data_IF_610365043283
#
_entry.id   IF_610365043283
#
_cell.length_a   1.000
_cell.length_b   1.000
_cell.length_c   1.000
_cell.angle_alpha   90.00
_cell.angle_beta   90.00
_cell.angle_gamma   90.00
#
_symmetry.space_group_name_H-M   'P 1'
#
loop_
_entity.id
_entity.type
_entity.pdbx_description
1 polymer ?
#
# COMPACT_ATOMS: atom_id res chain seq x y z
N UNK A 1 -16.59 -9.10 -30.26
CA UNK A 1 -15.09 -9.22 -29.16
C UNK A 1 -14.41 -9.86 -30.36
N UNK A 2 -13.50 -9.30 -31.33
CA UNK A 2 -12.84 -10.24 -32.37
C UNK A 2 -11.77 -11.17 -31.75
N UNK A 3 -11.63 -12.35 -32.56
CA UNK A 3 -11.14 -13.51 -32.37
C UNK A 3 -9.27 -12.63 -31.67
N UNK A 4 -8.93 -12.46 -32.43
CA UNK A 4 -7.83 -11.46 -32.12
C UNK A 4 -7.62 -10.56 -30.39
N UNK A 5 -8.76 -10.06 -30.19
CA UNK A 5 -8.78 -8.85 -28.65
C UNK A 5 -8.95 -10.31 -27.72
N UNK A 6 -9.56 -11.52 -28.32
CA UNK A 6 -9.64 -12.88 -26.98
C UNK A 6 -8.11 -13.08 -27.19
N UNK A 7 -7.46 -13.46 -28.28
CA UNK A 7 -6.26 -13.94 -28.23
C UNK A 7 -4.80 -13.15 -27.86
N UNK A 8 -5.15 -11.61 -27.77
CA UNK A 8 -4.29 -11.00 -26.97
C UNK A 8 -4.56 -10.99 -25.46
N UNK A 9 -5.68 -11.26 -24.85
CA UNK A 9 -6.38 -11.55 -23.60
C UNK A 9 -5.59 -12.66 -23.24
N UNK A 10 -5.98 -13.90 -23.87
CA UNK A 10 -5.33 -14.84 -23.85
C UNK A 10 -3.70 -14.68 -23.17
N UNK A 11 -3.35 -14.61 -24.21
CA UNK A 11 -1.74 -14.34 -23.80
C UNK A 11 -1.52 -13.48 -22.70
N UNK A 12 -2.00 -12.42 -22.58
CA UNK A 12 -1.42 -11.61 -21.24
C UNK A 12 -2.24 -12.33 -19.92
N UNK A 13 -3.08 -13.14 -19.98
CA UNK A 13 -3.78 -13.80 -18.83
C UNK A 13 -2.68 -14.82 -18.16
N UNK A 14 -2.04 -15.75 -19.44
CA UNK A 14 -0.89 -16.88 -19.37
C UNK A 14 0.14 -16.47 -18.78
N UNK A 15 0.64 -15.01 -19.15
CA UNK A 15 2.23 -14.10 -18.46
C UNK A 15 1.68 -13.93 -17.13
N UNK A 16 0.88 -13.50 -16.80
CA UNK A 16 0.15 -13.36 -15.10
C UNK A 16 0.45 -15.02 -13.93
N UNK A 17 0.15 -15.87 -15.02
CA UNK A 17 0.50 -17.46 -14.34
C UNK A 17 1.90 -17.93 -14.16
N UNK A 18 3.13 -17.97 -14.91
CA UNK A 18 3.97 -18.06 -15.04
C UNK A 18 5.06 -17.69 -14.27
N UNK A 19 4.26 -16.51 -13.55
CA UNK A 19 5.37 -15.78 -12.16
C UNK A 19 5.05 -16.43 -11.25
N UNK A 20 4.50 -17.00 -11.01
CA UNK A 20 4.39 -18.07 -9.43
C UNK A 20 5.04 -18.96 -9.35
N UNK A 21 6.06 -20.09 -10.64
CA UNK A 21 6.13 -21.44 -10.23
C UNK A 21 7.84 -20.67 -10.58
N UNK A 22 8.84 -20.11 -9.69
CA UNK A 22 10.04 -20.42 -9.76
C UNK A 22 10.70 -20.61 -8.48
N UNK A 23 10.45 -21.99 -8.07
CA UNK A 23 11.21 -22.91 -7.09
C UNK A 23 13.20 -23.22 -8.01
N UNK A 24 13.73 -23.24 -6.61
CA UNK A 24 15.30 -23.25 -7.26
C UNK A 24 15.44 -25.03 -7.78
N UNK A 25 15.75 -24.79 -9.01
CA UNK A 25 16.49 -26.59 -8.91
C UNK A 25 18.01 -26.21 -9.00
N UNK A 26 18.60 -27.16 -8.11
CA UNK A 26 19.71 -27.60 -7.63
C UNK A 26 19.64 -28.93 -8.71
N UNK A 27 21.14 -28.99 -9.68
CA UNK A 27 21.34 -29.94 -10.35
C UNK A 27 22.23 -31.20 -9.83
N UNK A 28 21.97 -32.38 -9.52
CA UNK A 28 23.09 -33.41 -10.09
C UNK A 28 22.80 -34.83 -9.48
N UNK A 29 22.49 -35.98 -10.11
CA UNK A 29 23.25 -37.26 -10.26
C UNK A 29 22.49 -38.81 -10.15
N UNK A 30 22.09 -39.26 -11.08
CA UNK A 30 21.83 -40.54 -11.13
C UNK A 30 21.61 -41.47 -9.61
N UNK A 31 20.89 -42.85 -9.61
CA UNK A 31 20.52 -43.65 -10.76
C UNK A 31 19.66 -44.68 -10.48
N UNK A 32 18.79 -45.49 -10.76
CA UNK A 32 18.24 -46.85 -10.90
C UNK A 32 16.69 -46.89 -10.07
N UNK A 33 15.64 -47.27 -10.83
CA UNK A 33 14.40 -48.69 -10.55
C UNK A 33 13.44 -48.44 -9.54
N UNK A 34 12.65 -48.59 -9.85
CA UNK A 34 11.17 -48.60 -9.78
C UNK A 34 10.75 -50.07 -8.79
N UNK A 35 9.52 -49.79 -7.79
CA UNK A 35 8.57 -50.67 -7.89
C UNK A 35 7.64 -50.48 -6.46
N UNK A 36 6.28 -50.34 -6.88
CA UNK A 36 4.98 -50.57 -6.06
C UNK A 36 4.96 -50.09 -4.49
N UNK A 37 3.91 -49.62 -4.82
CA UNK A 37 2.49 -49.55 -3.57
C UNK A 37 2.92 -49.64 -2.03
N UNK A 38 2.28 -48.63 -0.99
CA UNK A 38 1.41 -49.27 -0.56
C UNK A 38 0.95 -48.38 0.88
N UNK A 39 -0.29 -48.04 1.51
CA UNK A 39 -0.81 -46.70 2.12
C UNK A 39 -0.36 -47.43 3.61
N UNK A 40 -0.07 -46.51 4.02
CA UNK A 40 -0.76 -46.30 6.00
C UNK A 40 -0.48 -45.23 6.61
N UNK A 41 -1.27 -44.90 7.39
CA UNK A 41 -1.86 -43.47 8.27
C UNK A 41 -1.11 -44.03 9.45
N UNK A 42 -0.30 -43.28 10.02
CA UNK A 42 -0.48 -42.89 11.24
C UNK A 42 -0.27 -41.34 12.40
N UNK A 43 -1.06 -41.35 13.10
CA UNK A 43 -0.64 -39.98 14.22
C UNK A 43 0.39 -40.52 15.12
N UNK A 44 1.50 -39.41 15.60
CA UNK A 44 2.17 -38.99 16.95
C UNK A 44 1.95 -37.60 17.02
N UNK A 45 1.64 -37.40 17.93
CA UNK A 45 1.64 -35.42 18.84
C UNK A 45 3.53 -36.01 19.54
N UNK A 46 4.10 -35.28 19.35
CA UNK A 46 5.05 -35.18 20.63
C UNK A 46 5.57 -33.71 20.82
N UNK A 47 5.19 -33.14 21.83
CA UNK A 47 5.37 -32.41 22.70
C UNK A 47 7.21 -32.22 22.93
N UNK A 48 7.97 -31.24 22.73
CA UNK A 48 9.36 -30.87 23.10
C UNK A 48 9.51 -29.61 23.32
N UNK A 49 9.85 -29.57 24.88
CA UNK A 49 10.06 -28.49 25.72
C UNK A 49 11.43 -28.24 25.68
N UNK A 50 12.32 -27.19 25.42
CA UNK A 50 13.29 -26.73 26.06
C UNK A 50 14.12 -25.24 26.31
N UNK A 51 14.08 -24.86 27.60
CA UNK A 51 14.02 -23.78 28.37
C UNK A 51 15.59 -23.78 28.64
N UNK A 52 15.97 -22.22 28.60
CA UNK A 52 17.28 -21.23 29.28
C UNK A 52 17.99 -21.11 28.67
N UNK A 53 19.10 -19.87 28.75
CA UNK A 53 18.52 -19.25 29.62
C UNK A 53 19.05 -17.81 28.33
N UNK A 54 18.22 -16.52 28.32
CA UNK A 54 19.12 -15.26 28.76
C UNK A 54 18.81 -14.20 29.53
N UNK A 55 19.96 -13.69 30.38
CA UNK A 55 19.97 -12.84 31.27
C UNK A 55 20.22 -11.46 30.66
N UNK A 56 19.12 -10.32 31.12
CA UNK A 56 20.10 -9.06 31.63
C UNK A 56 18.89 -8.10 32.27
N UNK A 57 19.69 -7.07 32.85
CA UNK A 57 18.75 -6.41 33.88
C UNK A 57 18.20 -5.53 33.80
N UNK A 58 17.02 -5.51 34.61
CA UNK A 58 16.00 -4.21 35.31
C UNK A 58 16.73 -3.28 35.32
N UNK A 59 16.13 -2.06 35.20
CA UNK A 59 15.52 -1.01 36.44
C UNK A 59 14.19 -0.73 35.39
N UNK A 60 13.43 -0.59 37.41
CA UNK A 60 12.18 -0.18 37.35
C UNK A 60 11.66 0.62 38.24
N UNK A 61 10.94 1.82 37.11
CA UNK A 61 10.44 2.54 38.31
C UNK A 61 8.70 2.12 38.64
N UNK A 62 8.69 1.77 39.21
CA UNK A 62 7.02 1.12 39.98
C UNK A 62 6.28 2.59 40.24
N UNK A 63 4.83 2.73 39.10
CA UNK A 63 4.06 3.72 39.78
C UNK A 63 2.80 3.01 39.94
N UNK A 64 2.48 3.01 41.31
CA UNK A 64 1.24 1.96 41.42
C UNK A 64 0.41 2.93 41.53
N UNK A 65 -0.42 3.31 40.76
CA UNK A 65 -2.04 3.54 40.76
C UNK A 65 -3.25 2.90 41.20
N UNK A 66 -3.34 3.30 42.19
CA UNK A 66 -4.46 2.34 42.83
C UNK A 66 -5.72 2.64 42.52
N UNK A 67 -6.38 1.17 41.92
CA UNK A 67 -7.48 0.89 41.42
C UNK A 67 -8.55 1.06 41.65
N UNK A 68 -9.49 2.31 42.05
CA UNK A 68 -10.76 2.74 42.82
C UNK A 68 -11.65 1.55 42.02
N UNK A 69 -11.92 0.57 42.92
CA UNK A 69 -12.54 -0.63 42.19
C UNK A 69 -14.35 0.06 42.59
N UNK A 70 -14.95 0.31 41.87
CA UNK A 70 -16.59 0.54 41.86
C UNK A 70 -17.26 -0.84 42.07
N UNK A 71 -18.06 -0.72 43.40
CA UNK A 71 -18.67 -1.88 43.23
C UNK A 71 -19.87 -1.66 42.90
N UNK A 72 -19.95 -2.79 41.68
CA UNK A 72 -20.91 -2.80 41.02
C UNK A 72 -21.42 -4.07 41.36
N UNK A 73 -22.84 -3.79 42.26
CA UNK A 73 -23.92 -4.88 42.71
C UNK A 73 -24.24 -5.98 41.24
N UNK A 74 -23.94 -6.82 41.49
CA UNK A 74 -23.95 -8.21 40.65
C UNK A 74 -25.43 -8.87 40.26
N UNK A 75 -26.54 -8.42 39.98
CA UNK A 75 -27.05 -9.30 39.69
C UNK A 75 -27.06 -9.77 38.78
N UNK A 76 -26.70 -11.48 38.31
CA UNK A 76 -26.35 -11.98 38.02
C UNK A 76 -27.35 -12.96 37.72
N UNK A 77 -27.78 -12.16 36.12
CA UNK A 77 -28.49 -13.59 35.38
C UNK A 77 -27.86 -14.67 34.36
N UNK A 78 -28.51 -15.72 34.37
CA UNK A 78 -27.49 -16.77 34.30
C UNK A 78 -27.70 -17.47 32.85
N UNK A 79 -27.78 -16.46 31.68
CA UNK A 79 -27.96 -16.72 29.84
C UNK A 79 -27.45 -15.27 29.12
N UNK A 80 -26.37 -15.31 29.17
CA UNK A 80 -25.97 -14.02 28.15
C UNK A 80 -24.32 -14.46 27.96
N UNK A 81 -23.92 -15.10 27.22
CA UNK A 81 -22.58 -15.80 26.72
C UNK A 81 -21.90 -14.05 25.79
N UNK A 82 -21.93 -13.13 27.09
CA UNK A 82 -21.17 -11.85 26.44
C UNK A 82 -19.91 -11.80 26.31
N UNK A 83 -18.96 -11.59 25.13
CA UNK A 83 -17.58 -11.47 24.89
C UNK A 83 -17.66 -10.28 26.01
N UNK A 84 -16.50 -10.23 26.70
CA UNK A 84 -15.55 -9.91 27.94
C UNK A 84 -14.99 -8.82 27.02
N UNK A 85 -14.75 -8.36 25.82
CA UNK A 85 -14.38 -7.17 24.91
C UNK A 85 -15.73 -6.11 25.02
N UNK A 86 -16.62 -6.34 25.90
CA UNK A 86 -18.18 -5.72 26.04
C UNK A 86 -17.78 -4.80 27.58
N UNK A 87 -17.16 -5.46 28.54
CA UNK A 87 -16.99 -4.79 29.49
C UNK A 87 -15.86 -3.98 29.65
N UNK A 88 -14.96 -4.15 29.06
CA UNK A 88 -13.75 -2.92 28.47
C UNK A 88 -14.19 -1.77 28.20
N UNK A 89 -14.11 -0.39 28.90
CA UNK A 89 -14.73 0.59 28.62
C UNK A 89 -13.29 1.65 27.65
N UNK A 90 -12.65 0.97 26.59
CA UNK A 90 -11.39 1.30 26.38
C UNK A 90 -11.39 0.48 24.56
N UNK A 91 -10.89 0.72 23.86
CA UNK A 91 -9.90 -0.07 22.35
C UNK A 91 -8.72 0.26 22.78
N UNK A 92 -7.96 -1.28 22.64
CA UNK A 92 -6.64 -1.60 22.74
C UNK A 92 -6.27 -1.43 20.94
N UNK A 93 -5.19 -0.62 20.48
CA UNK A 93 -4.84 -0.81 19.24
C UNK A 93 -3.82 -1.87 19.44
N UNK A 94 -2.67 -2.26 18.26
CA UNK A 94 -2.33 -3.40 17.95
C UNK A 94 -0.44 -2.96 18.70
N UNK A 95 -0.90 -1.61 18.23
CA UNK A 95 0.70 -1.02 18.94
C UNK A 95 0.41 -0.45 20.67
N UNK A 96 -0.54 -0.55 21.31
CA UNK A 96 -0.43 -0.73 22.73
C UNK A 96 -1.32 0.25 22.85
N UNK A 97 -1.58 1.41 21.64
CA UNK A 97 -2.26 2.60 22.29
C UNK A 97 -3.89 1.89 22.89
N UNK A 98 -4.33 2.59 24.16
CA UNK A 98 -5.61 2.59 24.60
C UNK A 98 -6.11 3.59 23.99
N UNK A 99 -7.86 3.54 23.52
CA UNK A 99 -8.61 4.70 23.46
C UNK A 99 -10.22 4.49 23.97
N UNK A 100 -10.56 5.26 25.04
CA UNK A 100 -11.38 5.15 26.19
C UNK A 100 -12.97 5.30 24.80
N UNK A 101 -13.99 4.77 25.71
CA UNK A 101 -15.46 4.57 24.75
C UNK A 101 -15.88 5.50 25.41
N UNK A 102 -15.66 6.08 26.33
CA UNK A 102 -16.52 7.55 26.89
C UNK A 102 -15.27 9.07 26.88
N UNK A 103 -15.67 9.85 26.65
CA UNK A 103 -15.06 10.84 26.57
C UNK A 103 -14.28 11.26 28.13
N UNK A 104 -13.55 12.24 28.20
CA UNK A 104 -12.91 11.95 29.87
C UNK A 104 -13.95 13.07 30.31
N UNK A 105 -14.15 13.02 31.77
CA UNK A 105 -14.90 14.36 32.05
C UNK A 105 -14.49 15.79 31.94
N UNK A 106 -15.17 16.54 31.53
CA UNK A 106 -15.08 17.74 31.51
C UNK A 106 -14.39 18.78 33.26
N UNK A 107 -12.83 18.39 32.70
CA UNK A 107 -11.81 19.13 33.76
C UNK A 107 -11.05 19.95 32.99
N UNK A 108 -10.72 20.95 33.78
CA UNK A 108 -9.41 21.86 33.17
C UNK A 108 -8.37 20.84 32.70
N UNK A 109 -8.61 21.12 31.25
CA UNK A 109 -7.00 20.60 30.48
C UNK A 109 -5.90 20.68 31.58
N UNK A 110 -5.13 19.79 32.13
CA UNK A 110 -4.04 19.81 32.89
C UNK A 110 -2.71 20.94 31.90
N UNK A 111 -1.95 21.58 32.25
CA UNK A 111 -0.63 22.46 32.02
C UNK A 111 -0.34 21.70 31.27
N UNK A 112 0.35 20.21 31.12
CA UNK A 112 1.29 19.87 30.30
C UNK A 112 0.48 18.94 29.25
N UNK A 113 -0.57 19.61 29.04
CA UNK A 113 -1.46 18.57 27.13
C UNK A 113 -1.55 20.18 27.06
N UNK A 114 -0.94 21.18 27.49
CA UNK A 114 -0.82 22.25 25.92
C UNK A 114 0.05 21.38 24.77
N UNK A 115 -0.98 21.64 23.30
CA UNK A 115 0.01 21.53 22.41
C UNK A 115 0.54 22.99 22.20
N UNK A 116 2.25 23.42 22.65
CA UNK A 116 2.70 24.48 22.30
C UNK A 116 3.12 24.31 20.37
N UNK A 117 3.12 23.51 19.78
CA UNK A 117 3.20 23.63 18.65
C UNK A 117 2.56 23.85 17.56
N UNK A 118 2.54 25.41 16.99
CA UNK A 118 1.85 26.07 16.11
C UNK A 118 1.74 25.24 14.65
N UNK A 119 0.82 24.63 14.25
CA UNK A 119 0.71 24.05 13.22
C UNK A 119 0.81 24.48 11.85
N UNK A 120 0.81 23.69 10.83
CA UNK A 120 1.47 24.34 9.60
C UNK A 120 2.30 23.52 8.96
N UNK A 121 3.45 24.52 8.04
CA UNK A 121 4.51 24.10 7.86
C UNK A 121 5.79 23.77 8.45
N UNK A 122 6.17 22.57 8.57
CA UNK A 122 7.33 22.24 9.43
C UNK A 122 9.18 21.81 8.63
N UNK A 123 10.06 22.52 9.18
CA UNK A 123 10.84 22.64 9.05
C UNK A 123 11.41 23.28 7.70
N UNK A 124 11.78 22.44 6.54
CA UNK A 124 12.44 23.06 5.50
C UNK A 124 11.12 23.61 4.46
N UNK A 125 9.97 22.57 5.23
CA UNK A 125 8.51 22.83 4.00
C UNK A 125 8.40 24.55 4.23
N UNK A 126 8.66 24.93 5.49
CA UNK A 126 8.61 26.83 5.57
C UNK A 126 8.89 27.46 4.47
N UNK A 127 9.97 26.89 3.89
CA UNK A 127 11.50 28.10 2.84
C UNK A 127 10.20 27.74 1.60
N UNK A 128 9.54 26.47 1.59
CA UNK A 128 9.02 26.17 0.14
C UNK A 128 7.74 27.70 -0.01
N UNK A 129 8.12 27.69 -1.51
CA UNK A 129 7.46 29.33 -1.75
C UNK A 129 7.49 29.15 -3.27
N UNK A 130 7.31 28.25 -4.05
CA UNK A 130 6.43 27.84 -5.50
C UNK A 130 6.14 26.56 -5.18
N UNK A 131 5.17 26.02 -6.14
CA UNK A 131 4.08 24.69 -6.13
C UNK A 131 5.27 23.62 -6.52
N UNK A 132 6.44 23.58 -7.07
CA UNK A 132 7.14 22.33 -7.38
C UNK A 132 8.10 22.15 -6.02
N UNK A 133 8.26 23.46 -5.61
CA UNK A 133 9.41 23.02 -4.25
C UNK A 133 8.61 22.30 -3.17
N UNK A 134 6.98 22.98 -3.04
CA UNK A 134 6.18 22.07 -2.27
C UNK A 134 5.45 20.72 -2.78
N UNK A 135 5.73 20.53 -4.08
CA UNK A 135 5.55 18.85 -4.56
C UNK A 135 6.91 18.27 -4.15
N UNK A 136 7.83 18.83 -4.51
CA UNK A 136 8.85 18.00 -4.00
C UNK A 136 9.21 17.67 -2.51
N UNK A 137 8.82 18.19 -1.95
CA UNK A 137 8.77 17.55 -0.15
C UNK A 137 8.06 16.63 -0.11
N UNK A 138 7.06 15.94 -0.91
CA UNK A 138 6.63 15.17 -1.00
C UNK A 138 6.82 13.99 -2.02
N UNK A 139 7.18 14.10 -2.83
CA UNK A 139 7.86 13.17 -4.05
C UNK A 139 9.13 13.91 -3.99
N UNK A 140 10.33 12.97 -3.08
CA UNK A 140 11.68 13.71 -3.12
C UNK A 140 12.57 13.29 -4.24
N UNK A 141 13.41 13.42 -4.48
CA UNK A 141 14.31 12.94 -5.44
C UNK A 141 14.80 11.18 -4.81
N UNK A 142 14.82 11.16 -3.45
CA UNK A 142 15.43 9.79 -2.92
C UNK A 142 13.71 8.78 -3.17
N UNK A 143 12.73 9.35 -3.08
CA UNK A 143 11.24 8.73 -3.41
C UNK A 143 10.97 8.37 -5.30
N UNK A 144 11.66 8.98 -5.75
CA UNK A 144 11.67 8.85 -7.36
C UNK A 144 12.77 8.31 -7.69
N UNK A 145 13.50 8.13 -7.32
CA UNK A 145 14.94 7.16 -7.38
C UNK A 145 14.31 5.85 -7.65
N UNK A 146 13.76 5.28 -5.97
CA UNK A 146 13.12 3.81 -5.77
C UNK A 146 12.62 3.53 -7.32
N UNK A 147 11.55 4.16 -7.95
CA UNK A 147 10.87 4.29 -8.85
C UNK A 147 11.68 4.34 -9.70
N UNK A 148 12.43 4.75 -10.47
CA UNK A 148 13.16 4.71 -11.25
C UNK A 148 14.02 3.98 -11.53
N UNK A 149 14.75 2.89 -10.14
CA UNK A 149 15.84 1.46 -9.73
C UNK A 149 14.70 0.90 -10.13
N UNK A 150 13.45 0.69 -9.62
CA UNK A 150 12.57 -0.65 -9.65
C UNK A 150 11.67 -0.74 -10.96
N UNK A 151 11.43 0.25 -11.67
CA UNK A 151 10.48 0.33 -13.16
C UNK A 151 12.59 -0.08 -13.86
N UNK A 152 13.59 0.36 -13.86
CA UNK A 152 14.90 -0.38 -14.47
C UNK A 152 14.88 -1.80 -14.68
N UNK A 153 14.85 -2.28 -13.34
CA UNK A 153 14.96 -3.64 -12.91
C UNK A 153 14.12 -4.12 -13.75
N UNK A 154 12.63 -3.94 -13.86
CA UNK A 154 11.87 -4.98 -14.74
C UNK A 154 11.95 -4.56 -15.88
N UNK A 155 12.27 -3.05 -16.48
CA UNK A 155 12.32 -2.76 -17.87
C UNK A 155 13.64 -4.31 -18.11
N UNK A 156 14.64 -4.29 -17.19
CA UNK A 156 16.40 -5.14 -17.86
C UNK A 156 14.97 -6.45 -18.10
N UNK A 157 14.58 -7.34 -17.54
CA UNK A 157 13.99 -8.58 -16.77
C UNK A 157 12.78 -8.30 -18.20
N UNK A 158 12.02 -7.42 -18.47
CA UNK A 158 11.14 -7.25 -20.04
C UNK A 158 12.07 -7.64 -21.06
N UNK A 159 12.80 -6.60 -21.27
CA UNK A 159 13.81 -6.22 -22.67
C UNK A 159 13.91 -7.97 -23.60
N UNK A 160 14.28 -8.91 -21.86
CA UNK A 160 14.69 -10.42 -22.86
C UNK A 160 13.50 -11.00 -23.57
N UNK A 161 12.31 -10.32 -23.49
CA UNK A 161 10.99 -10.58 -24.50
C UNK A 161 10.69 -9.95 -25.52
N UNK A 162 11.28 -9.01 -25.57
CA UNK A 162 11.07 -7.77 -26.49
C UNK A 162 11.81 -8.08 -27.74
N UNK A 163 10.85 -8.05 -28.82
CA UNK A 163 11.98 -8.42 -30.49
C UNK A 163 12.74 -7.34 -30.61
N UNK A 164 12.52 -5.59 -30.05
CA UNK A 164 13.44 -4.59 -30.25
C UNK A 164 13.82 -4.31 -29.15
N UNK A 165 15.46 -4.09 -28.87
CA UNK A 165 16.02 -3.24 -27.63
C UNK A 165 15.49 -1.89 -27.52
N UNK A 166 15.16 -0.77 -28.82
CA UNK A 166 15.01 0.89 -28.90
C UNK A 166 13.46 0.36 -28.17
N UNK A 167 12.31 -0.39 -28.34
CA UNK A 167 11.33 -0.44 -27.37
C UNK A 167 11.29 -0.61 -25.63
N UNK A 168 12.01 -1.03 -25.24
CA UNK A 168 12.31 -1.11 -23.73
C UNK A 168 13.45 -0.33 -23.31
N UNK A 169 13.77 0.96 -23.99
CA UNK A 169 14.76 1.78 -23.08
C UNK A 169 14.44 1.75 -21.75
N UNK A 170 15.94 1.65 -21.19
CA UNK A 170 15.21 1.97 -19.49
C UNK A 170 14.97 3.55 -19.46
N UNK A 171 14.50 3.95 -17.96
CA UNK A 171 13.78 5.47 -18.24
C UNK A 171 15.22 5.98 -16.90
N UNK A 172 15.11 7.17 -16.59
CA UNK A 172 15.53 8.29 -16.48
C UNK A 172 14.57 9.09 -15.27
N UNK A 173 15.32 9.87 -14.07
CA UNK A 173 14.67 10.32 -13.36
C UNK A 173 14.04 12.09 -14.14
N UNK A 174 14.20 12.18 -15.47
CA UNK A 174 13.62 13.35 -15.82
C UNK A 174 12.55 12.97 -16.38
N UNK A 175 12.76 12.10 -17.56
CA UNK A 175 11.28 10.77 -17.51
C UNK A 175 10.81 10.63 -16.62
N UNK A 176 10.81 9.79 -15.57
CA UNK A 176 9.95 10.06 -14.29
C UNK A 176 9.01 11.23 -13.63
N UNK A 177 9.91 11.74 -13.75
CA UNK A 177 9.35 13.66 -13.49
C UNK A 177 8.08 13.98 -14.37
N UNK A 178 8.83 13.77 -15.88
CA UNK A 178 8.16 13.64 -17.12
C UNK A 178 6.30 13.17 -16.74
N UNK A 179 6.59 11.85 -16.93
CA UNK A 179 5.44 11.19 -16.59
C UNK A 179 4.54 11.31 -15.38
N UNK A 180 5.01 11.39 -14.31
CA UNK A 180 4.22 12.18 -13.29
C UNK A 180 3.33 13.67 -13.77
N UNK A 181 4.05 14.46 -14.54
CA UNK A 181 3.55 15.35 -14.72
C UNK A 181 2.15 14.95 -15.44
N UNK A 182 2.60 14.13 -16.81
CA UNK A 182 2.13 14.01 -17.72
C UNK A 182 0.36 13.10 -16.88
N UNK A 183 0.14 12.60 -15.89
CA UNK A 183 -0.50 11.74 -15.45
C UNK A 183 -0.89 12.91 -14.44
N UNK A 184 -0.74 13.92 -13.56
CA UNK A 184 -1.39 14.78 -13.22
C UNK A 184 -1.95 16.22 -13.90
N UNK A 185 -1.78 16.58 -15.27
CA UNK A 185 -2.14 17.28 -16.44
C UNK A 185 -3.43 16.34 -16.96
N UNK A 186 -3.44 14.99 -17.68
CA UNK A 186 -4.53 14.42 -17.52
C UNK A 186 -5.39 14.53 -16.74
N UNK A 187 -5.40 14.47 -15.75
CA UNK A 187 -5.84 14.55 -14.12
C UNK A 187 -7.06 16.14 -14.00
N UNK A 188 -6.40 16.94 -14.27
CA UNK A 188 -6.10 18.41 -13.99
C UNK A 188 -7.73 18.49 -15.24
N UNK A 189 -7.14 18.04 -16.72
CA UNK A 189 -8.02 18.19 -17.43
C UNK A 189 -9.57 17.03 -17.66
N UNK A 190 -9.84 16.98 -16.32
CA UNK A 190 -10.44 15.62 -16.36
C UNK A 190 -10.61 14.82 -17.29
N UNK A 191 -9.57 14.33 -17.67
CA UNK A 191 -9.42 13.09 -18.87
C UNK A 191 -9.06 11.92 -18.51
N UNK A 192 -9.15 11.56 -17.70
CA UNK A 192 -8.97 10.39 -17.13
C UNK A 192 -9.44 8.93 -17.30
N UNK A 193 -10.83 9.15 -17.57
CA UNK A 193 -11.99 8.27 -18.39
C UNK A 193 -11.63 8.24 -19.93
N UNK A 194 -10.70 8.85 -20.39
CA UNK A 194 -11.09 9.25 -21.79
C UNK A 194 -10.01 8.25 -22.61
N UNK A 195 -10.07 8.23 -24.23
CA UNK A 195 -9.26 7.73 -24.19
C UNK A 195 -7.36 7.85 -24.63
N UNK A 196 -7.08 7.83 -24.07
CA UNK A 196 -5.58 7.86 -24.19
C UNK A 196 -4.81 8.55 -25.68
N UNK A 197 -5.42 8.17 -26.72
CA UNK A 197 -5.21 8.58 -28.19
C UNK A 197 -5.53 10.11 -28.30
N UNK A 198 -6.93 10.36 -27.45
CA UNK A 198 -7.38 11.73 -27.41
C UNK A 198 -6.30 12.59 -27.14
N UNK A 199 -5.66 12.53 -25.77
CA UNK A 199 -5.21 12.88 -25.25
C UNK A 199 -4.05 13.48 -26.13
N UNK A 200 -3.22 12.46 -26.98
CA UNK A 200 -2.21 12.99 -27.68
C UNK A 200 -2.24 13.42 -29.36
N UNK A 201 -3.72 13.70 -29.95
CA UNK A 201 -4.05 13.57 -30.68
C UNK A 201 -4.20 15.38 -31.24
N UNK A 202 -2.94 15.31 -32.04
CA UNK A 202 -2.22 16.55 -32.39
C UNK A 202 -3.22 17.05 -34.02
N UNK A 203 -4.01 16.42 -34.53
CA UNK A 203 -4.24 16.51 -36.05
C UNK A 203 -5.03 17.66 -35.91
N UNK A 204 -6.17 17.18 -35.13
CA UNK A 204 -7.48 18.48 -35.22
C UNK A 204 -7.48 19.46 -34.03
N UNK A 205 -6.46 19.61 -32.82
CA UNK A 205 -5.98 20.50 -32.03
C UNK A 205 -7.00 20.35 -30.80
N UNK A 206 -7.17 19.17 -30.79
CA UNK A 206 -8.33 18.51 -29.77
C UNK A 206 -7.73 17.54 -28.57
N UNK A 207 -6.37 17.65 -28.79
CA UNK A 207 -5.34 17.16 -28.19
C UNK A 207 -4.82 17.89 -27.59
N UNK A 208 -3.79 17.18 -26.00
CA UNK A 208 -3.64 18.20 -24.86
C UNK A 208 -2.11 18.42 -24.89
N UNK A 209 -1.74 19.81 -25.50
CA UNK A 209 -0.34 20.60 -26.25
C UNK A 209 0.59 19.93 -25.16
N UNK A 210 0.54 20.25 -24.05
CA UNK A 210 1.85 19.77 -23.11
C UNK A 210 1.73 18.19 -23.08
N UNK A 211 0.73 17.42 -23.57
CA UNK A 211 0.74 16.12 -23.08
C UNK A 211 1.76 15.40 -24.45
N UNK A 212 1.04 15.58 -25.38
CA UNK A 212 1.82 15.32 -27.04
C UNK A 212 3.21 16.02 -27.20
N UNK A 213 3.81 17.03 -26.40
CA UNK A 213 4.90 17.48 -26.80
C UNK A 213 6.01 17.22 -25.45
N UNK A 214 5.59 16.30 -24.61
CA UNK A 214 6.66 16.02 -23.49
C UNK A 214 6.76 14.40 -23.84
N UNK A 215 6.41 13.40 -24.26
CA UNK A 215 6.58 12.56 -24.56
C UNK A 215 5.32 11.54 -26.02
N UNK A 216 6.00 11.22 -26.25
CA UNK A 216 4.87 9.72 -27.26
C UNK A 216 4.18 9.62 -26.69
N UNK A 217 3.40 9.02 -26.88
CA UNK A 217 2.18 8.19 -27.25
C UNK A 217 2.58 6.65 -26.55
N UNK A 218 3.17 6.30 -27.42
CA UNK A 218 4.21 4.87 -27.28
C UNK A 218 4.89 4.53 -26.02
N UNK A 219 5.60 5.66 -25.99
CA UNK A 219 6.36 6.00 -24.79
C UNK A 219 5.84 5.86 -23.48
N UNK A 220 4.92 6.58 -23.20
CA UNK A 220 3.71 6.95 -22.19
C UNK A 220 3.26 5.64 -22.14
N UNK A 221 2.63 4.45 -23.08
CA UNK A 221 2.17 3.22 -22.89
C UNK A 221 2.86 2.48 -22.10
N UNK A 222 4.39 2.80 -22.60
CA UNK A 222 5.10 1.44 -22.47
C UNK A 222 5.66 1.76 -20.70
N UNK A 223 5.76 2.85 -20.41
CA UNK A 223 5.93 3.66 -18.97
C UNK A 223 4.73 3.12 -18.10
N UNK A 224 3.61 3.14 -18.82
CA UNK A 224 2.27 2.87 -17.88
C UNK A 224 2.22 1.40 -17.17
N UNK A 225 2.80 0.83 -18.11
CA UNK A 225 3.17 -0.95 -18.12
C UNK A 225 4.03 -1.09 -17.34
N UNK A 226 5.13 -0.96 -17.23
CA UNK A 226 6.52 -0.91 -16.82
C UNK A 226 6.96 -0.36 -15.49
N UNK A 227 6.31 0.39 -15.04
CA UNK A 227 6.40 1.55 -13.82
C UNK A 227 6.40 0.62 -12.50
N UNK A 228 7.22 0.39 -11.66
CA UNK A 228 7.38 -0.43 -10.24
C UNK A 228 7.58 0.85 -9.26
N UNK A 229 7.51 -0.09 -8.07
CA UNK A 229 7.56 0.64 -6.43
C UNK A 229 8.16 0.08 -5.95
N UNK A 230 9.16 -0.94 -6.41
CA UNK A 230 9.90 -2.21 -5.66
C UNK A 230 10.70 -2.99 -6.42
N UNK A 231 11.82 -3.35 -6.15
CA UNK A 231 12.47 -4.36 -6.24
C UNK A 231 12.14 -5.77 -6.78
N UNK A 232 11.10 -5.67 -7.97
CA UNK A 232 10.89 -6.91 -8.23
C UNK A 232 11.26 -8.66 -7.97
N UNK A 233 12.82 -8.45 -7.79
CA UNK A 233 13.44 -9.88 -7.43
C UNK A 233 13.39 -10.03 -6.10
N UNK A 234 13.65 -8.93 -4.83
CA UNK A 234 13.16 -9.38 -3.90
C UNK A 234 11.78 -9.56 -3.00
N UNK A 235 10.95 -9.36 -4.43
CA UNK A 235 9.57 -9.05 -3.63
C UNK A 235 8.50 -10.54 -3.16
N UNK A 236 9.17 -11.62 -3.65
CA UNK A 236 8.68 -13.19 -3.35
C UNK A 236 8.58 -13.36 -1.98
N UNK A 237 9.82 -12.62 -1.53
CA UNK A 237 10.43 -13.36 -0.10
C UNK A 237 9.20 -12.30 0.78
N UNK A 238 8.91 -10.77 0.23
CA UNK A 238 8.37 -10.01 1.08
C UNK A 238 6.93 -9.98 1.17
N UNK A 239 6.54 -10.59 -0.02
CA UNK A 239 4.89 -10.89 -0.35
C UNK A 239 4.24 -11.71 0.55
N UNK A 240 4.99 -13.14 0.99
CA UNK A 240 4.34 -13.94 2.23
C UNK A 240 3.77 -13.24 3.25
N UNK A 241 4.50 -11.70 3.46
CA UNK A 241 4.48 -11.83 4.81
C UNK A 241 3.78 -10.01 5.07
N UNK A 242 4.02 -9.02 4.10
CA UNK A 242 2.92 -8.15 3.28
C UNK A 242 2.51 -7.89 1.78
N UNK A 243 1.51 -8.01 2.09
CA UNK A 243 0.62 -7.97 1.20
C UNK A 243 0.61 -6.52 0.36
N UNK A 244 1.00 -5.52 0.81
CA UNK A 244 1.56 -4.69 0.20
C UNK A 244 3.05 -4.61 -0.31
N UNK A 245 3.51 -4.79 -0.53
CA UNK A 245 5.45 -5.04 -0.65
C UNK A 245 5.39 -4.63 -1.86
N UNK A 246 4.72 -4.68 -2.90
CA UNK A 246 5.02 -4.38 -4.11
C UNK A 246 5.00 -2.85 -4.32
N UNK A 247 4.45 -2.07 -3.21
CA UNK A 247 4.60 -0.42 -3.10
C UNK A 247 5.22 -0.15 -1.85
N UNK A 248 5.55 -0.59 -0.93
CA UNK A 248 5.31 -0.48 0.56
C UNK A 248 6.55 0.45 0.45
N UNK A 249 7.76 0.71 0.29
CA UNK A 249 9.21 1.39 0.32
C UNK A 249 8.45 2.93 -0.10
N UNK A 250 7.80 2.85 -1.20
CA UNK A 250 7.06 4.15 -1.68
C UNK A 250 6.12 4.96 -0.48
N UNK A 251 5.30 4.41 -0.32
CA UNK A 251 4.12 4.02 0.57
C UNK A 251 4.68 5.16 1.67
N UNK A 252 5.73 4.64 2.35
CA UNK A 252 6.32 4.87 3.75
C UNK A 252 6.99 5.98 3.87
N UNK A 253 7.71 6.08 2.67
CA UNK A 253 8.46 7.12 2.30
C UNK A 253 7.64 8.46 2.02
N UNK A 254 6.66 8.08 1.06
CA UNK A 254 5.85 9.75 1.04
C UNK A 254 5.07 9.48 2.13
N UNK A 255 4.32 8.80 3.35
CA UNK A 255 4.02 8.93 4.82
C UNK A 255 5.13 9.57 5.55
N UNK A 256 6.49 9.67 5.73
CA UNK A 256 7.35 9.74 6.17
C UNK A 256 7.64 11.23 5.72
N UNK A 257 7.42 12.14 4.70
CA UNK A 257 7.74 13.05 4.30
C UNK A 257 6.35 13.67 4.59
N UNK A 258 5.37 13.10 4.44
CA UNK A 258 4.19 13.79 5.17
C UNK A 258 4.46 14.21 6.80
N UNK A 259 4.98 13.59 7.42
CA UNK A 259 4.99 13.82 8.69
C UNK A 259 6.07 14.72 9.16
N UNK A 260 6.92 14.56 8.77
CA UNK A 260 8.21 15.67 8.38
C UNK A 260 8.10 16.93 8.12
N UNK A 261 6.64 17.37 6.97
CA UNK A 261 6.74 18.70 6.77
C UNK A 261 5.44 19.10 7.05
N UNK A 262 4.74 18.68 7.52
CA UNK A 262 3.32 19.25 8.47
C UNK A 262 3.11 18.91 9.89
N UNK A 263 3.02 19.97 10.69
CA UNK A 263 2.43 19.42 12.12
C UNK A 263 0.75 19.40 12.08
N UNK A 264 0.28 19.13 12.21
CA UNK A 264 -1.30 19.13 12.49
C UNK A 264 -2.21 19.84 13.62
N UNK A 265 -3.29 20.24 13.00
CA UNK A 265 -3.59 20.51 14.27
C UNK A 265 -4.73 20.22 15.23
N UNK A 266 -4.92 20.55 16.52
CA UNK A 266 -5.25 20.05 17.88
C UNK A 266 -6.85 19.38 17.19
N UNK A 267 -7.36 19.24 15.92
CA UNK A 267 -8.90 18.66 15.62
C UNK A 267 -8.37 17.60 14.60
N UNK A 268 -8.16 16.98 14.74
CA UNK A 268 -8.51 15.75 13.60
C UNK A 268 -9.02 14.73 13.51
N UNK A 269 -10.02 14.32 12.20
CA UNK A 269 -10.47 13.43 11.70
C UNK A 269 -9.38 12.02 11.26
N UNK A 270 -10.40 10.75 11.81
CA UNK A 270 -10.05 9.64 11.24
C UNK A 270 -10.93 8.94 10.88
N UNK A 271 -10.89 9.12 9.57
CA UNK A 271 -12.07 8.40 8.17
C UNK A 271 -11.55 7.33 7.23
N UNK A 272 -12.07 6.37 6.41
CA UNK A 272 -11.58 5.86 5.80
C UNK A 272 -11.49 6.06 4.19
N UNK A 273 -10.67 5.70 3.76
CA UNK A 273 -10.40 6.63 1.62
C UNK A 273 -10.59 5.23 1.19
N UNK A 274 -11.82 5.08 0.45
CA UNK A 274 -12.02 4.06 -0.74
C UNK A 274 -11.62 4.85 -1.97
N UNK A 275 -10.61 3.52 -2.27
CA UNK A 275 -9.95 3.94 -3.78
C UNK A 275 -10.58 2.41 -4.86
N UNK A 276 -11.86 3.05 -5.86
CA UNK A 276 -12.28 2.12 -6.33
C UNK A 276 -11.00 1.46 -7.50
N UNK A 277 -11.15 0.14 -7.53
CA UNK A 277 -10.24 -0.95 -7.97
C UNK A 277 -10.98 -2.03 -8.68
N UNK A 278 -11.04 -2.43 -10.06
CA UNK A 278 -11.04 -3.75 -10.71
C UNK A 278 -10.03 -4.32 -11.11
N UNK A 279 -10.12 -5.19 -10.65
CA UNK A 279 -8.61 -6.21 -10.75
C UNK A 279 -8.47 -7.09 -9.70
N UNK A 280 -7.47 -8.55 -10.05
CA UNK A 280 -7.06 -9.17 -8.96
C UNK A 280 -6.18 -8.96 -7.69
N UNK A 281 -6.68 -8.86 -7.02
CA UNK A 281 -6.09 -8.10 -6.14
C UNK A 281 -6.32 -9.07 -4.52
N UNK A 282 -5.88 -9.25 -3.55
CA UNK A 282 -5.73 -10.25 -2.51
C UNK A 282 -6.36 -9.71 -1.03
N UNK A 283 -6.61 -8.29 -1.75
CA UNK A 283 -6.68 -7.42 0.04
C UNK A 283 -7.98 -6.63 -0.69
N UNK A 284 -8.54 -6.92 -1.91
CA UNK A 284 -9.93 -6.05 -2.04
C UNK A 284 -10.92 -6.83 -1.28
N UNK A 285 -11.79 -5.32 -0.58
CA UNK A 285 -12.91 -5.73 0.12
C UNK A 285 -14.17 -5.17 -1.15
N UNK A 286 -15.79 -6.04 -0.77
CA UNK A 286 -16.30 -5.65 -0.90
C UNK A 286 -17.58 -4.85 0.22
N UNK A 287 -18.02 -3.89 0.06
CA UNK A 287 -18.94 -3.06 0.76
C UNK A 287 -19.92 -2.14 0.25
N UNK A 288 -21.09 -3.27 0.38
CA UNK A 288 -22.52 -3.25 -0.37
C UNK A 288 -23.09 -1.57 0.64
N UNK A 289 -23.04 -1.08 1.42
CA UNK A 289 -23.48 0.20 1.85
C UNK A 289 -22.97 1.21 1.56
N UNK A 290 -21.80 1.10 0.82
CA UNK A 290 -21.07 2.38 0.72
C UNK A 290 -21.15 2.53 -0.96
N UNK A 291 -21.72 2.22 -2.08
CA UNK A 291 -22.16 1.67 -3.34
C UNK A 291 -23.33 2.89 -3.35
N UNK A 292 -23.91 3.16 -2.18
CA UNK A 292 -24.69 4.45 -2.66
C UNK A 292 -24.90 5.51 -3.03
N UNK A 293 -23.49 5.83 -2.57
CA UNK A 293 -22.93 7.56 -2.55
C UNK A 293 -21.80 7.28 -4.06
N UNK A 294 -21.69 6.32 -4.50
CA UNK A 294 -21.01 5.79 -5.80
C UNK A 294 -22.16 5.21 -7.22
N UNK A 295 -23.56 5.59 -7.13
CA UNK A 295 -24.31 5.15 -7.75
C UNK A 295 -23.98 5.82 -9.12
N UNK A 296 -23.75 6.39 -10.30
CA UNK A 296 -23.43 6.50 -11.10
C UNK A 296 -22.87 4.86 -12.21
N UNK A 297 -22.48 4.27 -10.93
CA UNK A 297 -21.28 2.98 -12.02
C UNK A 297 -21.32 1.91 -11.70
N UNK A 298 -22.27 1.23 -12.12
CA UNK A 298 -22.20 -0.13 -12.27
C UNK A 298 -20.89 -1.36 -11.09
N UNK A 299 -21.40 -1.73 -9.75
CA UNK A 299 -20.67 -2.51 -9.16
C UNK A 299 -19.41 -2.58 -8.82
N UNK A 300 -18.99 -1.71 -7.83
CA UNK A 300 -17.13 -1.08 -8.02
C UNK A 300 -17.23 -2.02 -6.75
N UNK A 301 -15.66 -2.56 -6.73
CA UNK A 301 -14.94 -2.97 -5.50
C UNK A 301 -14.07 -2.03 -5.08
N UNK A 302 -13.68 -2.16 -3.74
CA UNK A 302 -12.89 -0.83 -2.85
C UNK A 302 -11.87 -1.13 -1.97
N UNK A 303 -10.64 -0.76 -2.35
CA UNK A 303 -9.62 -0.57 -1.59
C UNK A 303 -9.85 -0.02 0.00
N UNK A 304 -9.80 -0.21 0.79
CA UNK A 304 -9.96 0.56 1.98
C UNK A 304 -8.50 0.69 2.77
N UNK A 305 -8.22 2.12 2.32
CA UNK A 305 -7.02 2.69 3.39
C UNK A 305 -7.60 3.30 4.72
N UNK A 306 -7.28 2.87 5.49
CA UNK A 306 -6.98 3.84 6.88
C UNK A 306 -5.91 5.22 6.85
N UNK A 307 -6.47 5.66 6.25
CA UNK A 307 -5.55 7.18 6.63
C UNK A 307 -5.94 8.13 8.00
N UNK A 308 -4.84 8.13 8.89
CA UNK A 308 -4.94 9.28 9.67
C UNK A 308 -5.13 10.95 8.27
N UNK A 309 -5.58 11.38 8.51
CA UNK A 309 -5.55 12.87 7.87
C UNK A 309 -4.83 13.49 9.19
N UNK A 310 -3.78 14.11 8.74
CA UNK A 310 -3.00 15.21 9.69
C UNK A 310 -3.72 16.24 9.07
#
# INVERSE_FOLDING_TARGET
MDERQHNIIRCWLEDVEVVSDIAPSDTEGNEEECVTELNHDSETEQEYESSIEEKEERSTEERVDEDMEENVENSFSSDDNVPLSTFSNYYRSRNGTRWNKTPPPSSRTRSHNILVQQCGPKGNAKNAQSPLSCFELFFDESLLQIIVESTNIYINIAQSKNKRDRDARQTNMMEIRAFIVLLLVIGVNRSGRRNLKDCWDNSRGTGIELVYLTMSLNRFRFLLRTVRFDDVTSRPRRQSLDKLAAIRDVVEKFISNCKNNYNPSERLTIDEQLVAFRGRCSFIMYMPNKLQELKDENKISILKYNYKCI
#
